data_IF_816509806366
#
_entry.id   IF_816509806366
#
_cell.length_a   1.000
_cell.length_b   1.000
_cell.length_c   1.000
_cell.angle_alpha   90.00
_cell.angle_beta   90.00
_cell.angle_gamma   90.00
#
_symmetry.space_group_name_H-M   'P 1'
#
loop_
_entity.id
_entity.type
_entity.pdbx_description
1 polymer ?
#
# COMPACT_ATOMS: atom_id res chain seq x y z
N UNK A 1 -0.03 21.46 50.95
CA UNK A 1 -0.71 20.43 50.79
C UNK A 1 0.32 19.45 50.56
N UNK A 2 0.53 18.15 50.59
CA UNK A 2 1.01 17.59 51.22
C UNK A 2 2.67 16.96 50.23
N UNK A 3 3.60 17.19 51.06
CA UNK A 3 4.99 16.15 50.53
C UNK A 3 5.10 15.33 51.25
N UNK A 4 5.68 14.17 50.76
CA UNK A 4 6.03 12.54 51.11
C UNK A 4 7.02 12.14 50.34
N UNK A 5 8.04 11.71 50.76
CA UNK A 5 9.13 10.57 51.36
C UNK A 5 8.98 9.34 49.51
N UNK A 6 9.69 9.26 49.16
CA UNK A 6 11.57 8.64 49.46
C UNK A 6 11.69 7.32 50.11
N UNK A 7 12.92 7.30 49.64
CA UNK A 7 13.48 5.31 50.57
C UNK A 7 12.73 3.78 49.60
N UNK A 8 13.87 3.43 49.52
CA UNK A 8 15.03 2.80 49.11
C UNK A 8 15.31 0.85 48.70
N UNK A 9 16.12 1.13 47.81
CA UNK A 9 16.73 0.10 47.38
C UNK A 9 16.62 -1.34 48.55
N UNK A 10 16.67 -2.35 48.23
CA UNK A 10 17.36 -3.37 48.86
C UNK A 10 17.02 -4.96 47.67
N UNK A 11 17.60 -5.94 48.06
CA UNK A 11 17.75 -7.12 46.91
C UNK A 11 17.94 -8.66 47.98
N UNK A 12 17.28 -9.63 47.37
CA UNK A 12 17.61 -11.04 48.14
C UNK A 12 16.65 -11.81 47.04
N UNK A 13 17.27 -12.90 46.47
CA UNK A 13 18.48 -14.01 46.25
C UNK A 13 18.32 -15.59 47.06
N UNK A 14 17.98 -16.53 46.49
CA UNK A 14 18.68 -18.26 46.60
C UNK A 14 17.68 -18.94 47.92
N UNK A 15 17.46 -19.91 48.25
CA UNK A 15 17.27 -21.08 46.58
C UNK A 15 16.86 -22.45 47.18
N UNK A 16 16.60 -23.66 46.17
CA UNK A 16 16.36 -24.99 46.52
C UNK A 16 15.14 -25.44 46.60
N UNK A 17 14.95 -26.25 45.86
CA UNK A 17 14.01 -27.91 46.00
C UNK A 17 13.12 -28.46 47.11
N UNK A 18 12.15 -29.08 46.58
CA UNK A 18 11.69 -30.26 44.99
C UNK A 18 10.32 -31.15 45.83
N UNK A 19 10.22 -32.44 44.72
CA UNK A 19 9.45 -33.48 44.21
C UNK A 19 8.42 -33.06 43.71
N UNK A 20 7.43 -34.31 43.36
CA UNK A 20 6.46 -34.75 42.05
C UNK A 20 5.72 -35.53 42.77
N UNK A 21 4.57 -35.83 42.06
CA UNK A 21 4.26 -35.99 40.80
C UNK A 21 2.48 -36.26 40.03
N UNK A 22 2.48 -35.71 38.53
CA UNK A 22 1.23 -36.66 38.09
C UNK A 22 -0.13 -35.79 37.74
N UNK A 23 -0.55 -36.49 36.65
CA UNK A 23 -1.88 -36.07 35.58
C UNK A 23 -2.87 -35.07 35.73
N UNK A 24 -2.22 -34.83 34.14
CA UNK A 24 -3.40 -34.48 33.17
C UNK A 24 -3.13 -33.61 31.98
N UNK A 25 -2.43 -34.35 31.09
CA UNK A 25 -2.44 -34.48 29.47
C UNK A 25 -3.67 -34.84 28.57
N UNK A 26 -4.17 -34.31 28.56
CA UNK A 26 -5.44 -34.48 27.13
C UNK A 26 -5.56 -32.96 26.60
N UNK A 27 -5.58 -32.95 25.60
CA UNK A 27 -6.65 -31.93 24.67
C UNK A 27 -5.68 -30.41 24.15
N UNK A 28 -4.49 -30.83 23.84
CA UNK A 28 -3.82 -29.66 23.25
C UNK A 28 -3.90 -29.29 21.76
N UNK A 29 -4.84 -30.24 21.06
CA UNK A 29 -4.75 -30.75 19.14
C UNK A 29 -5.56 -29.83 18.54
N UNK A 30 -6.25 -29.15 19.38
CA UNK A 30 -7.36 -27.73 18.51
C UNK A 30 -6.34 -26.75 18.56
N UNK A 31 -5.91 -26.36 19.25
CA UNK A 31 -5.14 -24.91 18.82
C UNK A 31 -4.49 -24.89 18.09
N UNK A 32 -3.71 -25.25 17.57
CA UNK A 32 -2.65 -25.93 16.55
C UNK A 32 -3.17 -25.62 14.96
N UNK A 33 -3.84 -26.46 15.17
CA UNK A 33 -5.12 -26.48 13.27
C UNK A 33 -5.42 -25.60 13.20
N UNK A 34 -6.24 -24.52 13.87
CA UNK A 34 -6.51 -23.11 14.24
C UNK A 34 -5.54 -22.25 13.65
N UNK A 35 -4.33 -22.20 14.26
CA UNK A 35 -3.64 -21.34 13.84
C UNK A 35 -2.83 -21.59 12.35
N UNK A 36 -2.82 -22.58 11.54
CA UNK A 36 -2.40 -23.10 10.23
C UNK A 36 -3.03 -22.32 9.40
N UNK A 37 -4.41 -22.39 9.64
CA UNK A 37 -5.59 -21.99 8.73
C UNK A 37 -5.78 -20.39 8.34
N UNK A 38 -5.60 -19.70 9.30
CA UNK A 38 -5.79 -17.92 9.30
C UNK A 38 -4.58 -17.69 8.39
N UNK A 39 -3.25 -18.39 8.44
CA UNK A 39 -2.23 -18.01 7.95
C UNK A 39 -2.21 -17.92 6.45
N UNK A 40 -2.98 -18.96 5.88
CA UNK A 40 -3.14 -19.18 4.51
C UNK A 40 -4.23 -18.39 4.32
N UNK A 41 -5.37 -18.11 4.74
CA UNK A 41 -6.37 -16.78 4.32
C UNK A 41 -5.70 -15.72 3.79
N UNK A 42 -5.26 -15.12 5.00
CA UNK A 42 -4.34 -13.45 4.96
C UNK A 42 -3.42 -13.44 3.53
N UNK A 43 -3.17 -14.61 2.89
CA UNK A 43 -1.81 -14.51 2.05
C UNK A 43 -2.86 -14.43 0.44
N UNK A 44 -3.84 -15.16 0.75
CA UNK A 44 -4.39 -15.73 -0.06
C UNK A 44 -5.08 -14.22 -0.71
N UNK A 45 -5.67 -13.53 0.37
CA UNK A 45 -6.47 -12.11 0.31
C UNK A 45 -5.36 -10.96 -0.15
N UNK A 46 -3.88 -11.14 0.01
CA UNK A 46 -3.29 -10.30 -0.34
C UNK A 46 -2.91 -10.48 -2.03
N UNK A 47 -2.66 -11.65 -2.56
CA UNK A 47 -2.29 -11.73 -3.67
C UNK A 47 -3.55 -11.36 -4.44
N UNK A 48 -4.93 -11.74 -4.44
CA UNK A 48 -6.20 -11.29 -5.38
C UNK A 48 -6.17 -9.71 -5.53
N UNK A 49 -6.05 -8.87 -4.09
CA UNK A 49 -5.42 -7.51 -4.38
C UNK A 49 -4.48 -7.07 -5.14
N UNK A 50 -2.97 -7.64 -5.14
CA UNK A 50 -2.35 -7.29 -6.26
C UNK A 50 -2.63 -7.83 -7.66
N UNK A 51 -3.01 -9.00 -7.98
CA UNK A 51 -3.73 -9.32 -9.47
C UNK A 51 -4.51 -7.84 -9.98
N UNK A 52 -5.36 -7.51 -9.29
CA UNK A 52 -6.43 -6.84 -9.21
C UNK A 52 -6.17 -4.96 -9.77
N UNK A 53 -4.45 -4.36 -8.59
CA UNK A 53 -4.12 -3.95 -9.53
C UNK A 53 -2.80 -4.17 -10.81
N UNK A 54 -2.91 -5.01 -11.04
CA UNK A 54 -1.90 -5.69 -12.29
C UNK A 54 -3.37 -4.84 -13.45
N UNK A 55 -4.31 -6.12 -13.05
CA UNK A 55 -5.23 -5.08 -14.08
C UNK A 55 -5.96 -4.24 -14.22
N UNK A 56 -5.93 -3.57 -13.50
CA UNK A 56 -6.32 -1.99 -13.40
C UNK A 56 -4.77 -0.80 -13.96
N UNK A 57 -3.83 -1.11 -13.47
CA UNK A 57 -2.65 -0.69 -14.62
C UNK A 57 -2.22 -1.07 -16.08
N UNK A 58 -3.36 -2.59 -16.52
CA UNK A 58 -3.34 -2.96 -18.31
C UNK A 58 -4.39 -1.64 -18.66
N UNK A 59 -5.87 -2.05 -17.57
CA UNK A 59 -6.81 -0.89 -17.98
C UNK A 59 -6.66 0.53 -17.93
N UNK A 60 -6.00 0.88 -17.52
CA UNK A 60 -5.56 2.16 -17.82
C UNK A 60 -5.32 2.73 -19.48
N UNK A 61 -4.42 1.80 -20.27
CA UNK A 61 -4.53 2.10 -21.52
C UNK A 61 -5.70 2.43 -22.84
N UNK A 62 -6.38 1.23 -22.26
CA UNK A 62 -7.81 1.39 -22.66
C UNK A 62 -9.20 2.63 -22.01
N UNK A 63 -9.39 3.39 -23.45
CA UNK A 63 -9.81 4.56 -22.97
C UNK A 63 -11.74 4.22 -22.13
N UNK A 64 -11.93 3.17 -22.73
CA UNK A 64 -13.00 2.47 -22.01
C UNK A 64 -13.20 2.51 -20.13
N UNK A 65 -12.22 1.28 -19.71
CA UNK A 65 -11.66 0.95 -18.72
C UNK A 65 -11.04 1.85 -17.71
N UNK A 66 -10.06 2.99 -18.71
CA UNK A 66 -9.50 3.58 -17.76
C UNK A 66 -9.43 4.50 -16.53
N UNK A 67 -10.92 5.07 -16.51
CA UNK A 67 -12.07 5.64 -15.42
C UNK A 67 -11.69 5.01 -14.53
N UNK A 68 -12.09 3.71 -14.22
CA UNK A 68 -12.29 3.14 -13.14
C UNK A 68 -11.18 2.99 -13.07
N UNK A 69 -10.38 2.53 -13.72
CA UNK A 69 -8.73 2.14 -13.27
C UNK A 69 -8.04 3.15 -12.26
N UNK A 70 -8.01 3.89 -13.08
CA UNK A 70 -7.78 6.19 -12.23
C UNK A 70 -8.57 6.06 -10.84
N UNK A 71 -9.45 5.30 -10.78
CA UNK A 71 -10.41 5.47 -9.62
C UNK A 71 -10.08 4.69 -8.36
N UNK A 72 -9.72 3.39 -8.77
CA UNK A 72 -9.43 2.54 -7.80
C UNK A 72 -7.95 2.53 -7.53
N UNK A 73 -6.70 2.89 -8.60
CA UNK A 73 -5.56 3.02 -8.48
C UNK A 73 -4.87 4.36 -7.50
N UNK A 74 -5.83 5.35 -7.66
CA UNK A 74 -5.39 6.74 -7.01
C UNK A 74 -6.33 7.09 -5.02
N UNK A 75 -7.12 5.43 -5.16
CA UNK A 75 -7.12 4.88 -3.55
C UNK A 75 -6.44 4.31 -2.90
N UNK A 76 -5.42 3.41 -3.82
CA UNK A 76 -4.34 2.31 -3.21
C UNK A 76 -3.14 3.01 -3.20
N UNK A 77 -2.90 4.13 -3.72
CA UNK A 77 -1.25 4.66 -3.77
C UNK A 77 -0.61 4.71 -2.68
N UNK A 78 -1.34 5.23 -1.29
CA UNK A 78 -0.59 5.34 -0.34
C UNK A 78 -1.09 3.59 0.75
N UNK A 79 -1.56 2.19 0.19
CA UNK A 79 -1.52 1.52 0.74
C UNK A 79 -0.32 0.07 -0.53
N UNK A 80 -0.11 0.49 -1.39
CA UNK A 80 0.66 -0.12 -2.53
C UNK A 80 1.89 0.54 -2.92
N UNK A 81 3.24 0.50 -2.08
CA UNK A 81 3.98 0.91 -1.65
C UNK A 81 5.15 0.50 -3.28
N UNK A 82 5.05 0.38 -4.19
CA UNK A 82 5.87 -0.38 -5.00
C UNK A 82 4.79 0.32 -6.28
N UNK A 83 3.79 1.00 -5.93
CA UNK A 83 2.37 1.48 -7.24
C UNK A 83 3.01 2.77 -8.07
N UNK A 84 4.21 3.16 -7.92
CA UNK A 84 4.79 4.37 -8.32
C UNK A 84 5.70 3.89 -9.33
N UNK A 85 6.69 2.32 -8.87
CA UNK A 85 7.25 1.98 -9.58
C UNK A 85 6.76 0.67 -10.97
N UNK A 86 5.80 0.40 -10.55
CA UNK A 86 4.50 -0.56 -11.46
C UNK A 86 4.04 0.18 -12.63
N UNK A 87 3.58 1.58 -12.10
CA UNK A 87 3.58 2.43 -13.24
C UNK A 87 4.01 2.69 -13.73
N UNK A 88 5.41 2.74 -13.76
CA UNK A 88 6.48 3.68 -14.46
C UNK A 88 7.11 2.67 -15.37
N UNK A 89 7.21 1.45 -15.17
CA UNK A 89 7.39 0.21 -16.14
C UNK A 89 6.62 -0.19 -17.15
N UNK A 90 5.54 0.09 -16.62
CA UNK A 90 3.79 -0.66 -17.42
C UNK A 90 3.72 0.13 -18.70
N UNK A 91 4.07 -0.51 -19.66
CA UNK A 91 3.89 -0.19 -21.02
C UNK A 91 2.71 0.44 -21.17
N UNK A 92 2.67 2.08 -21.90
CA UNK A 92 1.82 3.43 -22.23
C UNK A 92 0.50 3.70 -20.64
N UNK A 93 1.59 2.99 -19.46
CA UNK A 93 0.46 3.66 -18.28
C UNK A 93 0.75 4.57 -18.24
N UNK A 94 2.35 5.61 -18.09
CA UNK A 94 2.51 7.23 -18.24
C UNK A 94 1.83 8.00 -19.38
N UNK A 95 1.80 7.28 -20.22
CA UNK A 95 1.45 8.36 -21.69
C UNK A 95 0.01 8.23 -21.29
N UNK A 96 -0.87 7.49 -20.68
CA UNK A 96 -2.65 7.24 -21.07
C UNK A 96 -2.60 8.29 -19.28
N UNK A 97 -2.07 8.76 -18.36
CA UNK A 97 -2.03 9.31 -17.25
C UNK A 97 -1.71 10.96 -17.87
N UNK A 98 -0.69 11.27 -18.84
CA UNK A 98 -0.47 12.34 -19.62
C UNK A 98 -1.51 12.51 -20.40
N UNK A 99 -2.33 11.44 -20.75
CA UNK A 99 -3.40 11.84 -22.36
C UNK A 99 -4.49 12.71 -21.26
N UNK A 100 -5.09 12.20 -20.55
CA UNK A 100 -6.37 12.68 -19.63
C UNK A 100 -5.50 13.79 -19.11
N UNK A 101 -4.32 14.55 -19.28
CA UNK A 101 -4.34 15.87 -18.89
C UNK A 101 -4.42 16.75 -20.00
N UNK A 102 -3.91 15.89 -21.22
CA UNK A 102 -4.13 16.57 -22.86
C UNK A 102 -5.83 16.86 -23.10
N UNK A 103 -6.38 15.84 -22.55
CA UNK A 103 -7.52 15.80 -23.12
C UNK A 103 -8.58 16.91 -22.60
N UNK A 104 -7.94 17.58 -21.45
CA UNK A 104 -8.87 18.64 -20.66
C UNK A 104 -8.30 20.05 -21.33
N UNK A 105 -7.41 20.44 -21.91
CA UNK A 105 -7.01 21.55 -22.71
C UNK A 105 -7.89 22.74 -23.33
N UNK A 106 -8.40 21.66 -24.23
CA UNK A 106 -9.82 22.42 -25.33
C UNK A 106 -11.12 23.33 -24.59
N UNK A 107 -11.49 22.50 -23.20
CA UNK A 107 -12.12 22.63 -22.38
C UNK A 107 -12.12 23.46 -21.40
N UNK A 108 -11.02 24.05 -21.60
CA UNK A 108 -10.20 25.56 -20.40
C UNK A 108 -10.55 26.40 -21.66
N UNK A 109 -10.68 26.59 -22.35
CA UNK A 109 -10.75 27.66 -23.66
C UNK A 109 -12.67 27.51 -24.71
N UNK A 110 -13.28 27.85 -24.59
CA UNK A 110 -13.99 28.71 -23.10
C UNK A 110 -14.17 27.18 -21.79
N UNK A 111 -13.98 28.05 -20.37
CA UNK A 111 -14.26 27.18 -19.78
C UNK A 111 -15.44 26.34 -18.93
N UNK A 112 -15.52 24.99 -20.06
CA UNK A 112 -16.47 24.31 -20.13
C UNK A 112 -15.97 23.13 -19.23
N UNK A 113 -15.50 22.65 -18.12
CA UNK A 113 -14.95 21.93 -17.23
C UNK A 113 -15.71 21.30 -16.17
N UNK A 114 -16.15 20.15 -16.45
CA UNK A 114 -17.66 19.43 -16.15
C UNK A 114 -16.76 18.99 -14.62
N UNK A 115 -17.59 18.43 -12.96
CA UNK A 115 -17.09 18.21 -12.33
C UNK A 115 -16.82 16.97 -12.47
N UNK A 116 -17.25 16.09 -13.40
CA UNK A 116 -17.00 14.74 -13.57
C UNK A 116 -15.76 14.30 -13.95
N UNK A 117 -15.02 15.39 -15.12
CA UNK A 117 -13.99 15.46 -15.87
C UNK A 117 -12.77 15.95 -15.06
N UNK A 118 -13.40 16.56 -14.04
CA UNK A 118 -12.36 17.62 -13.37
C UNK A 118 -11.86 16.28 -12.09
N UNK A 119 -12.79 15.73 -11.78
CA UNK A 119 -12.25 14.48 -10.98
C UNK A 119 -11.41 13.46 -11.45
N UNK A 120 -11.58 13.29 -13.10
CA UNK A 120 -11.07 12.07 -13.53
C UNK A 120 -9.66 12.48 -13.79
N UNK A 121 -9.38 13.87 -14.68
CA UNK A 121 -8.34 14.38 -14.45
C UNK A 121 -7.40 14.62 -13.09
N UNK A 122 -7.83 14.93 -11.92
CA UNK A 122 -7.47 14.98 -10.68
C UNK A 122 -6.69 13.51 -10.08
N UNK A 123 -7.53 12.36 -9.97
CA UNK A 123 -7.35 11.08 -10.13
C UNK A 123 -5.87 10.78 -10.71
N UNK A 124 -5.61 10.45 -12.31
CA UNK A 124 -4.81 11.21 -13.12
C UNK A 124 -3.14 11.64 -12.49
N UNK A 125 -3.41 13.13 -11.92
CA UNK A 125 -2.59 13.96 -11.75
C UNK A 125 -2.26 13.38 -9.79
N UNK A 126 -3.11 12.76 -9.35
CA UNK A 126 -2.42 12.14 -8.22
C UNK A 126 -1.56 10.67 -8.30
N UNK A 127 -2.21 10.23 -8.94
CA UNK A 127 -1.05 8.89 -9.50
C UNK A 127 0.31 9.78 -10.08
N UNK A 128 0.47 10.34 -11.29
CA UNK A 128 1.80 10.87 -11.50
C UNK A 128 2.59 11.97 -10.22
N UNK A 129 1.66 12.50 -9.28
CA UNK A 129 2.40 13.18 -7.97
C UNK A 129 2.73 11.56 -7.38
N UNK A 130 2.32 10.32 -7.43
CA UNK A 130 2.62 9.24 -6.77
C UNK A 130 3.60 8.69 -7.13
N UNK A 131 3.87 8.87 -8.94
CA UNK A 131 5.07 8.35 -9.48
C UNK A 131 6.39 9.04 -9.33
N UNK A 132 6.21 10.76 -9.42
CA UNK A 132 7.59 11.63 -9.09
C UNK A 132 7.79 11.98 -7.63
N UNK A 133 6.98 11.51 -6.72
CA UNK A 133 7.03 11.48 -5.08
C UNK A 133 8.35 10.73 -4.67
N UNK A 134 8.15 9.42 -5.78
CA UNK A 134 9.22 8.08 -5.65
C UNK A 134 10.33 8.38 -5.88
N UNK A 135 11.18 8.22 -4.63
CA UNK A 135 12.59 8.18 -4.83
C UNK A 135 12.99 7.66 -5.43
N UNK A 136 12.80 6.11 -6.21
CA UNK A 136 13.36 5.47 -6.92
C UNK A 136 13.31 5.33 -8.23
N UNK A 137 11.74 6.08 -8.59
CA UNK A 137 11.42 6.45 -10.01
C UNK A 137 12.72 8.09 -10.03
N UNK A 138 12.47 9.15 -9.18
CA UNK A 138 13.42 9.87 -9.37
C UNK A 138 14.99 9.79 -9.39
N UNK A 139 15.43 8.96 -8.68
CA UNK A 139 17.13 8.18 -8.53
C UNK A 139 17.35 7.56 -10.68
N UNK A 140 15.92 7.07 -11.21
CA UNK A 140 16.30 6.38 -12.29
C UNK A 140 16.41 7.70 -13.32
N UNK A 141 15.40 8.84 -13.20
CA UNK A 141 15.64 9.44 -14.11
C UNK A 141 16.95 10.62 -14.02
N UNK A 142 17.34 10.89 -12.64
CA UNK A 142 18.40 11.48 -12.71
C UNK A 142 19.72 10.21 -13.65
N UNK A 143 19.74 9.16 -13.29
CA UNK A 143 20.65 7.77 -13.84
C UNK A 143 20.43 8.07 -15.06
N UNK A 144 19.15 7.93 -15.83
CA UNK A 144 19.49 7.84 -17.18
C UNK A 144 20.13 9.82 -17.75
N UNK A 145 19.70 10.64 -17.14
CA UNK A 145 20.38 12.13 -17.76
C UNK A 145 21.65 12.02 -17.87
N UNK A 146 22.19 11.47 -16.71
CA UNK A 146 23.48 11.06 -16.52
C UNK A 146 24.44 10.36 -17.12
N UNK A 147 24.27 9.59 -17.95
CA UNK A 147 24.11 8.79 -19.79
C UNK A 147 24.37 9.34 -20.10
N UNK A 148 23.25 10.38 -21.10
CA UNK A 148 23.39 10.55 -21.97
C UNK A 148 24.12 11.85 -22.53
#
# INVERSE_FOLDING_TARGET
>A
MANLNSINVTSVTQAQQQQNPSIAQVNNNVSTINQLNVNQQQNQQTQVDREKIYQWINELTNAETRENALLELSKKREVVPDLAILLWYSFGSITALLQEIITVYPILSPSSLSPHQSNRVCNALALLQCVASHNDTHKQVDQKMRRE
#
